data_IF_565427867527
#
_entry.id   IF_565427867527
#
_cell.length_a   1.000
_cell.length_b   1.000
_cell.length_c   1.000
_cell.angle_alpha   90.00
_cell.angle_beta   90.00
_cell.angle_gamma   90.00
#
_symmetry.space_group_name_H-M   'P 1'
#
loop_
_entity.id
_entity.type
_entity.pdbx_description
1 polymer ?
#
# COMPACT_ATOMS: atom_id res chain seq x y z
N UNK A 1 -5.91 -35.82 -4.40
CA UNK A 1 -5.73 -34.95 -6.13
C UNK A 1 -6.92 -34.36 -6.61
N UNK A 2 -7.68 -32.62 -6.27
CA UNK A 2 -8.59 -32.67 -6.55
C UNK A 2 -8.50 -31.67 -8.18
N UNK A 3 -8.91 -32.85 -9.23
CA UNK A 3 -8.76 -31.91 -10.27
C UNK A 3 -9.14 -30.56 -10.52
N UNK A 4 -8.23 -29.61 -10.90
CA UNK A 4 -9.07 -28.07 -10.68
C UNK A 4 -10.11 -28.04 -11.69
N UNK A 5 -11.17 -27.39 -11.39
CA UNK A 5 -12.32 -27.35 -12.21
C UNK A 5 -11.87 -26.37 -13.46
N UNK A 6 -12.46 -26.64 -14.79
CA UNK A 6 -11.83 -26.06 -15.71
C UNK A 6 -12.26 -24.13 -15.47
N UNK A 7 -11.25 -23.25 -16.19
CA UNK A 7 -11.40 -22.12 -15.95
C UNK A 7 -12.28 -21.63 -16.44
N UNK A 8 -13.58 -20.75 -16.44
CA UNK A 8 -14.76 -19.97 -16.05
C UNK A 8 -13.84 -19.07 -17.24
N UNK A 9 -14.07 -19.08 -18.48
CA UNK A 9 -14.58 -17.90 -19.90
C UNK A 9 -15.53 -17.27 -19.38
N UNK A 10 -14.62 -16.02 -19.00
CA UNK A 10 -15.88 -14.35 -18.78
C UNK A 10 -15.30 -13.84 -20.68
N UNK A 11 -16.30 -13.75 -21.36
CA UNK A 11 -16.57 -13.17 -22.08
C UNK A 11 -17.11 -11.85 -21.93
N UNK A 12 -16.93 -10.88 -22.75
CA UNK A 12 -17.47 -9.46 -22.99
C UNK A 12 -17.89 -8.40 -24.08
N UNK A 13 -18.87 -9.27 -24.52
CA UNK A 13 -18.91 -8.85 -26.07
C UNK A 13 -18.37 -10.14 -26.80
N UNK A 14 -17.81 -10.08 -27.79
CA UNK A 14 -16.97 -10.80 -28.92
C UNK A 14 -15.93 -11.28 -28.18
N UNK A 15 -15.07 -10.80 -27.27
CA UNK A 15 -13.44 -10.77 -26.33
C UNK A 15 -13.85 -11.74 -24.97
N UNK A 16 -12.91 -12.98 -25.38
CA UNK A 16 -12.76 -13.33 -24.35
C UNK A 16 -11.43 -13.43 -23.66
N UNK A 17 -11.73 -13.14 -22.25
CA UNK A 17 -11.03 -12.26 -21.42
C UNK A 17 -9.94 -13.33 -20.96
N UNK A 18 -8.70 -13.70 -20.81
CA UNK A 18 -7.60 -14.67 -20.12
C UNK A 18 -7.74 -14.62 -18.87
N UNK A 19 -8.05 -15.96 -18.64
CA UNK A 19 -8.31 -16.05 -16.88
C UNK A 19 -6.80 -16.24 -16.38
N UNK A 20 -6.28 -15.08 -16.37
CA UNK A 20 -4.29 -15.20 -15.78
C UNK A 20 -4.76 -14.24 -14.66
N UNK A 21 -3.86 -14.04 -13.14
CA UNK A 21 -3.88 -13.48 -12.01
C UNK A 21 -2.90 -12.12 -12.68
N UNK A 22 -2.04 -12.43 -14.01
CA UNK A 22 -1.02 -10.84 -14.20
C UNK A 22 -2.38 -10.07 -14.49
N UNK A 23 -3.44 -10.50 -15.19
CA UNK A 23 -4.43 -9.39 -15.62
C UNK A 23 -5.32 -8.19 -14.98
N UNK A 24 -6.02 -9.00 -13.02
CA UNK A 24 -6.42 -8.11 -12.44
C UNK A 24 -4.88 -7.53 -11.81
N UNK A 25 -3.87 -7.89 -11.37
CA UNK A 25 -2.86 -7.13 -11.15
C UNK A 25 -2.39 -5.74 -11.93
N UNK A 26 -2.30 -6.02 -13.18
CA UNK A 26 -1.83 -5.16 -14.32
C UNK A 26 -3.35 -3.76 -14.23
N UNK A 27 -4.50 -3.98 -14.14
CA UNK A 27 -5.54 -3.28 -13.92
C UNK A 27 -5.68 -2.83 -12.63
N UNK A 28 -5.40 -3.05 -11.76
CA UNK A 28 -4.98 -2.47 -10.51
C UNK A 28 -3.73 -1.14 -10.55
N UNK A 29 -2.65 -2.39 -10.88
CA UNK A 29 -1.51 -1.63 -10.95
C UNK A 29 -1.63 0.01 -12.12
N UNK A 30 -2.14 -0.40 -12.62
CA UNK A 30 -2.52 0.54 -13.72
C UNK A 30 -3.36 1.82 -13.47
N UNK A 31 -4.39 1.16 -12.10
CA UNK A 31 -5.19 2.61 -11.73
C UNK A 31 -4.66 2.92 -10.82
N UNK A 32 -3.67 2.46 -9.91
CA UNK A 32 -2.71 2.98 -8.76
C UNK A 32 -1.90 4.30 -9.39
N UNK A 33 -1.32 4.01 -10.39
CA UNK A 33 -0.18 5.27 -11.12
C UNK A 33 -1.21 5.96 -11.71
N UNK A 34 -2.43 5.93 -12.29
CA UNK A 34 -3.10 6.86 -12.93
C UNK A 34 -3.86 7.75 -11.62
N UNK A 35 -4.34 7.11 -10.93
CA UNK A 35 -4.60 7.88 -9.34
C UNK A 35 -3.68 8.57 -8.76
N UNK A 36 -2.30 7.72 -8.42
CA UNK A 36 -1.31 8.75 -7.94
C UNK A 36 -0.19 10.29 -9.09
N UNK A 37 -0.53 9.71 -10.54
CA UNK A 37 -0.03 10.62 -11.29
C UNK A 37 -0.91 11.68 -11.19
N UNK A 38 -2.40 11.91 -11.15
CA UNK A 38 -3.41 12.60 -11.61
C UNK A 38 -3.28 12.99 -9.67
N UNK A 39 -3.21 12.96 -8.90
CA UNK A 39 -3.03 13.28 -7.75
C UNK A 39 -1.99 13.95 -8.01
N UNK A 40 -0.86 13.78 -8.04
CA UNK A 40 0.48 14.38 -8.14
C UNK A 40 0.40 15.76 -8.54
N UNK A 41 -0.32 15.59 -10.05
CA UNK A 41 -0.69 16.74 -10.67
C UNK A 41 -1.36 17.88 -10.46
N UNK A 42 -2.53 17.19 -9.96
CA UNK A 42 -3.72 18.06 -9.54
C UNK A 42 -3.90 18.84 -8.57
N UNK A 43 -3.69 17.84 -7.18
CA UNK A 43 -3.27 18.14 -5.73
C UNK A 43 -2.29 18.40 -4.75
N UNK A 44 -1.53 17.48 -5.30
CA UNK A 44 0.08 17.79 -4.95
C UNK A 44 0.89 18.85 -6.00
N UNK A 45 0.75 19.09 -6.43
CA UNK A 45 1.46 20.23 -7.47
C UNK A 45 2.69 19.54 -7.87
N UNK A 46 3.41 18.29 -7.69
CA UNK A 46 4.14 17.38 -8.31
C UNK A 46 5.49 18.01 -7.27
N UNK A 47 5.06 17.88 -5.82
CA UNK A 47 5.64 17.47 -4.72
C UNK A 47 4.87 16.39 -3.95
N UNK A 48 5.89 15.01 -4.02
CA UNK A 48 5.70 13.99 -3.21
C UNK A 48 4.94 13.99 -2.09
N UNK A 49 6.09 14.74 -1.06
CA UNK A 49 5.53 14.90 -0.10
C UNK A 49 4.19 15.17 0.78
N UNK A 50 3.38 16.28 0.05
CA UNK A 50 2.25 16.39 0.08
C UNK A 50 1.32 15.06 0.13
N UNK A 51 1.79 13.53 -0.02
CA UNK A 51 0.92 12.18 0.06
C UNK A 51 1.26 12.08 1.80
N UNK A 52 2.59 12.53 2.23
CA UNK A 52 2.48 12.66 3.65
C UNK A 52 1.68 12.94 4.69
N UNK A 53 1.02 14.27 4.03
CA UNK A 53 -0.01 14.80 4.76
C UNK A 53 0.38 15.24 5.88
N UNK A 54 1.48 15.68 6.40
CA UNK A 54 1.72 16.16 7.78
C UNK A 54 1.31 17.68 8.18
N UNK A 55 0.98 17.55 9.01
CA UNK A 55 -0.06 18.47 9.73
C UNK A 55 1.01 19.20 11.12
N UNK A 56 0.15 20.53 11.29
CA UNK A 56 1.22 21.64 12.45
C UNK A 56 0.99 20.83 13.61
N UNK A 57 0.03 20.32 13.59
CA UNK A 57 -0.50 20.20 15.21
C UNK A 57 0.15 18.97 16.11
N UNK A 58 1.30 17.96 15.20
CA UNK A 58 2.42 16.94 15.07
C UNK A 58 3.66 17.25 14.65
N UNK A 59 3.97 17.66 13.72
CA UNK A 59 4.56 18.23 12.88
C UNK A 59 5.82 19.39 13.08
N UNK A 60 6.21 20.06 13.90
CA UNK A 60 7.21 21.52 13.75
C UNK A 60 8.10 21.50 12.86
N UNK A 61 7.49 22.67 11.90
CA UNK A 61 8.23 23.18 11.09
C UNK A 61 9.48 23.51 11.34
N UNK A 62 9.93 23.90 12.21
CA UNK A 62 11.43 24.35 12.85
C UNK A 62 12.12 23.13 13.00
N UNK A 63 12.44 21.84 13.04
CA UNK A 63 12.52 20.62 13.32
C UNK A 63 12.24 19.72 12.65
N UNK A 64 11.16 19.57 11.51
CA UNK A 64 10.83 18.61 10.82
C UNK A 64 12.03 19.13 9.51
N UNK A 65 12.15 17.69 8.76
CA UNK A 65 13.44 17.55 7.34
C UNK A 65 12.50 18.68 6.61
N UNK A 66 14.23 19.02 5.58
CA UNK A 66 14.11 20.10 4.98
C UNK A 66 12.76 19.48 3.44
N UNK A 67 12.24 20.32 3.19
CA UNK A 67 11.83 19.43 1.92
C UNK A 67 9.74 18.61 2.06
N UNK A 68 9.71 18.86 3.42
CA UNK A 68 8.44 17.87 3.77
C UNK A 68 7.52 18.85 3.90
N UNK A 69 6.73 19.16 2.85
CA UNK A 69 5.44 19.62 3.28
C UNK A 69 4.97 19.88 4.25
N UNK A 70 4.39 20.91 5.06
CA UNK A 70 3.59 20.88 6.65
C UNK A 70 1.66 21.73 6.01
N UNK A 71 0.74 20.84 6.48
CA UNK A 71 -0.36 21.65 5.92
C UNK A 71 -0.52 22.34 7.49
N UNK A 72 -1.38 23.51 8.02
CA UNK A 72 -1.47 23.90 8.99
C UNK A 72 -2.77 23.31 9.68
N UNK A 73 -2.72 22.13 9.78
CA UNK A 73 -3.89 21.48 10.28
C UNK A 73 -3.06 20.00 11.06
N UNK A 74 -4.31 19.19 11.24
CA UNK A 74 -3.62 18.13 12.60
C UNK A 74 -3.15 16.98 11.35
N UNK A 75 -3.16 17.25 10.16
CA UNK A 75 -2.39 16.23 9.24
C UNK A 75 -3.09 14.86 9.24
N UNK A 76 -2.28 14.00 8.66
CA UNK A 76 -2.62 11.99 8.63
C UNK A 76 -1.95 11.58 9.43
N UNK A 77 -2.32 10.03 8.95
CA UNK A 77 -1.19 9.12 9.51
C UNK A 77 -0.43 9.07 8.62
N UNK A 78 -0.33 8.93 7.47
CA UNK A 78 0.94 9.14 6.33
C UNK A 78 2.16 9.94 7.44
N UNK A 79 1.91 10.82 8.19
CA UNK A 79 3.25 11.89 9.18
C UNK A 79 3.84 10.81 10.31
N UNK A 80 3.05 10.10 10.59
CA UNK A 80 3.89 9.32 11.61
C UNK A 80 4.68 8.03 10.55
N UNK A 81 3.99 7.20 9.27
CA UNK A 81 4.70 6.49 8.89
C UNK A 81 6.02 6.78 8.01
N UNK A 82 5.93 8.26 7.48
CA UNK A 82 7.20 8.57 7.35
C UNK A 82 8.19 9.34 8.22
N UNK A 83 7.58 9.47 9.46
CA UNK A 83 8.50 9.60 10.54
C UNK A 83 9.14 7.88 11.17
N UNK A 84 8.49 6.81 11.24
CA UNK A 84 8.98 5.87 11.50
C UNK A 84 9.65 5.00 10.45
N UNK A 85 9.59 5.79 8.69
CA UNK A 85 10.06 5.26 7.91
C UNK A 85 11.56 5.80 8.05
N UNK A 86 12.11 7.12 8.56
CA UNK A 86 13.23 7.65 8.83
C UNK A 86 14.32 6.93 9.79
N UNK A 87 13.61 6.24 10.73
CA UNK A 87 14.40 5.86 11.60
C UNK A 87 13.63 4.81 12.74
N UNK A 88 13.28 3.59 12.02
CA UNK A 88 12.07 2.33 12.55
C UNK A 88 12.31 1.83 13.91
N UNK A 89 13.60 1.99 14.57
CA UNK A 89 13.73 1.90 15.90
C UNK A 89 13.87 2.78 16.61
N UNK A 90 13.52 3.88 16.50
CA UNK A 90 13.53 5.46 17.14
C UNK A 90 12.18 5.31 17.82
N UNK A 91 12.12 4.71 19.27
CA UNK A 91 11.12 4.75 19.76
C UNK A 91 10.73 6.07 20.58
N UNK A 92 11.55 7.24 20.27
CA UNK A 92 11.14 8.50 21.03
C UNK A 92 9.68 9.07 20.57
N UNK A 93 9.43 9.64 21.57
CA UNK A 93 8.06 10.17 21.56
C UNK A 93 7.94 11.42 20.26
N UNK A 94 9.03 12.29 20.42
CA UNK A 94 9.32 13.25 19.62
C UNK A 94 10.79 12.73 18.85
N UNK A 95 10.74 12.80 17.30
CA UNK A 95 11.54 12.41 16.63
C UNK A 95 11.44 13.51 15.13
N UNK A 96 12.68 13.80 14.70
CA UNK A 96 12.44 14.11 13.31
C UNK A 96 11.48 15.62 12.79
N UNK A 97 11.36 15.96 13.86
CA UNK A 97 10.35 17.42 14.41
C UNK A 97 8.47 16.71 14.68
N UNK A 98 8.64 15.73 14.39
CA UNK A 98 7.15 14.94 14.52
C UNK A 98 6.85 14.15 15.91
N UNK A 99 6.03 14.24 16.47
CA UNK A 99 5.48 13.70 17.93
C UNK A 99 4.21 12.74 17.45
N UNK A 100 4.93 11.53 17.98
CA UNK A 100 3.86 10.56 18.06
C UNK A 100 2.05 10.77 19.32
N UNK A 101 1.58 10.56 19.01
CA UNK A 101 0.57 10.73 19.81
C UNK A 101 0.45 9.54 20.63
N UNK A 102 0.45 8.18 19.95
CA UNK A 102 0.12 7.38 20.96
C UNK A 102 0.91 5.96 20.47
N UNK A 103 1.34 4.85 20.99
CA UNK A 103 2.24 3.62 20.79
C UNK A 103 1.40 3.18 19.56
N UNK A 104 -0.47 2.87 19.51
CA UNK A 104 -0.63 2.35 18.76
C UNK A 104 0.17 2.17 17.79
N UNK A 105 0.16 3.77 16.50
CA UNK A 105 0.90 3.47 15.57
C UNK A 105 2.32 2.83 15.27
N UNK A 106 2.43 2.00 16.31
CA UNK A 106 4.06 1.40 16.36
C UNK A 106 3.45 -0.21 15.49
N UNK A 107 2.43 -0.14 15.65
CA UNK A 107 1.51 -1.50 15.34
C UNK A 107 1.34 -1.92 13.80
N UNK A 108 2.16 -0.62 12.73
CA UNK A 108 2.16 -0.59 11.63
C UNK A 108 3.13 -0.47 10.84
N UNK A 109 4.30 -0.79 11.94
CA UNK A 109 6.15 -0.84 11.57
C UNK A 109 6.27 -1.24 10.12
N UNK A 110 5.37 -2.69 9.57
CA UNK A 110 5.92 -3.41 8.74
C UNK A 110 6.20 -1.95 7.56
N UNK A 111 5.02 -1.22 7.70
CA UNK A 111 5.28 -0.36 6.25
C UNK A 111 6.31 0.48 6.04
N UNK A 112 6.47 1.34 7.18
CA UNK A 112 7.37 2.19 7.23
C UNK A 112 8.94 1.45 7.28
N UNK A 113 8.73 0.62 7.89
CA UNK A 113 10.36 -0.38 7.79
C UNK A 113 10.68 -0.68 7.03
N UNK A 114 9.47 -0.99 5.49
CA UNK A 114 9.60 -1.76 4.20
C UNK A 114 10.56 -0.21 3.02
N UNK A 115 9.93 0.97 3.90
CA UNK A 115 10.34 2.02 2.91
C UNK A 115 11.84 2.46 3.47
N UNK A 116 12.20 2.32 4.89
CA UNK A 116 13.07 2.27 5.48
C UNK A 116 14.66 1.72 4.68
N UNK A 117 13.96 0.23 4.41
CA UNK A 117 15.02 -0.81 3.44
C UNK A 117 15.44 0.38 2.28
N UNK A 118 14.64 0.36 1.63
CA UNK A 118 14.47 1.04 0.03
C UNK A 118 15.06 2.31 0.34
N UNK A 119 15.87 3.29 1.35
CA UNK A 119 15.64 4.24 1.34
C UNK A 119 16.67 4.92 2.43
N UNK A 120 17.46 3.60 3.41
CA UNK A 120 17.98 4.32 4.12
C UNK A 120 17.87 5.16 5.21
N UNK A 121 16.53 5.58 5.17
CA UNK A 121 16.08 6.81 5.96
C UNK A 121 16.43 7.96 5.05
N UNK A 122 16.41 7.71 3.91
CA UNK A 122 17.07 8.91 3.26
C UNK A 122 15.57 10.26 3.35
N UNK A 123 15.24 11.30 3.80
CA UNK A 123 14.07 11.79 3.58
C UNK A 123 13.56 12.26 2.78
N UNK A 124 14.35 12.82 1.76
CA UNK A 124 14.19 13.33 0.28
C UNK A 124 13.62 11.73 -0.74
N UNK A 125 13.87 10.38 -0.53
CA UNK A 125 13.31 9.83 -1.36
C UNK A 125 12.01 8.96 -0.65
N UNK A 126 12.02 9.10 0.79
CA UNK A 126 11.44 8.30 1.70
C UNK A 126 9.25 8.58 0.77
N UNK A 127 8.90 10.02 0.72
CA UNK A 127 8.02 10.04 0.38
C UNK A 127 7.43 9.25 -1.07
N UNK A 128 8.46 9.48 -2.10
CA UNK A 128 8.72 8.60 -3.39
C UNK A 128 8.00 7.03 -3.31
N UNK A 129 9.10 6.27 -2.42
CA UNK A 129 8.99 5.02 -1.85
C UNK A 129 7.61 4.26 -0.75
N UNK A 130 6.99 5.45 -0.12
CA UNK A 130 6.17 4.99 0.19
C UNK A 130 4.61 5.25 -0.47
N UNK A 131 4.83 5.93 -1.41
CA UNK A 131 3.79 6.29 -2.47
C UNK A 131 3.65 4.68 -3.61
N UNK A 132 5.02 4.70 -4.23
CA UNK A 132 5.68 3.52 -4.80
C UNK A 132 5.51 2.25 -4.23
N UNK A 133 5.46 2.00 -2.82
CA UNK A 133 4.79 0.93 -2.14
C UNK A 133 3.53 0.29 -2.13
N UNK A 134 2.58 1.20 -2.20
CA UNK A 134 1.34 1.45 -2.16
C UNK A 134 0.68 0.77 -3.60
N UNK A 135 2.03 1.40 -4.29
CA UNK A 135 0.96 0.76 -6.26
C UNK A 135 1.72 -0.28 -6.17
N UNK A 136 2.74 -0.86 -6.16
CA UNK A 136 3.15 -2.31 -6.05
C UNK A 136 2.37 -2.86 -5.31
N UNK A 137 1.99 -2.69 -3.69
CA UNK A 137 1.10 -3.68 -3.05
C UNK A 137 -0.26 -3.82 -3.56
N UNK A 138 -1.13 -2.42 -3.97
CA UNK A 138 -2.29 -3.16 -4.77
C UNK A 138 -2.13 -3.95 -5.95
N UNK A 139 -1.13 -3.53 -6.81
CA UNK A 139 -1.17 -4.84 -7.78
C UNK A 139 -1.02 -6.49 -7.27
N UNK A 140 0.03 -6.38 -6.07
CA UNK A 140 0.36 -7.58 -6.08
C UNK A 140 -1.20 -8.04 -5.07
N UNK A 141 -1.68 -7.54 -4.80
CA UNK A 141 -2.73 -7.81 -3.21
C UNK A 141 -4.02 -8.40 -4.51
N UNK A 142 -4.16 -7.22 -5.88
CA UNK A 142 -5.26 -7.84 -6.35
C UNK A 142 -4.63 -9.21 -7.45
N UNK A 143 -3.63 -9.75 -7.27
CA UNK A 143 -2.62 -11.15 -7.98
C UNK A 143 -2.83 -12.03 -7.20
N UNK A 144 -2.44 -11.58 -6.16
CA UNK A 144 -3.12 -12.96 -5.11
C UNK A 144 -4.51 -13.35 -4.74
N UNK A 145 -5.49 -12.08 -4.77
CA UNK A 145 -6.73 -12.43 -4.67
C UNK A 145 -7.37 -13.02 -5.86
N UNK A 146 -6.29 -12.87 -7.12
CA UNK A 146 -6.70 -13.55 -8.30
C UNK A 146 -6.33 -15.19 -8.34
N UNK A 147 -5.27 -15.24 -7.51
CA UNK A 147 -4.88 -16.36 -7.45
C UNK A 147 -5.64 -17.47 -6.30
N UNK A 148 -5.95 -17.15 -5.13
CA UNK A 148 -7.24 -17.91 -4.38
C UNK A 148 -8.76 -17.46 -4.89
N UNK A 149 -9.23 -16.82 -5.85
CA UNK A 149 -9.91 -17.18 -6.85
C UNK A 149 -9.94 -17.47 -7.84
N UNK A 150 -8.67 -18.10 -8.32
CA UNK A 150 -8.80 -19.40 -9.50
C UNK A 150 -8.88 -20.69 -8.25
N UNK A 151 -7.91 -20.51 -7.31
CA UNK A 151 -8.03 -22.04 -6.46
C UNK A 151 -9.27 -22.01 -6.02
N UNK A 152 -10.59 -21.00 -6.05
CA UNK A 152 -11.97 -21.38 -5.76
C UNK A 152 -12.97 -21.88 -7.24
N UNK A 153 -12.15 -21.85 -8.11
CA UNK A 153 -12.86 -22.19 -9.66
C UNK A 153 -13.20 -21.19 -10.12
N UNK A 154 -13.20 -19.68 -9.42
CA UNK A 154 -13.45 -18.50 -9.79
C UNK A 154 -12.68 -17.58 -10.87
N UNK A 155 -13.19 -16.93 -11.96
CA UNK A 155 -12.34 -16.19 -12.32
C UNK A 155 -11.02 -15.33 -12.28
N UNK A 156 -10.03 -15.19 -12.51
CA UNK A 156 -8.94 -13.98 -11.81
C UNK A 156 -9.31 -12.91 -11.60
N UNK A 157 -10.17 -12.05 -11.94
CA UNK A 157 -10.52 -11.16 -12.30
C UNK A 157 -11.69 -10.43 -11.05
N UNK A 158 -11.80 -11.66 -10.12
CA UNK A 158 -12.07 -11.57 -8.62
C UNK A 158 -11.25 -10.83 -7.73
N UNK A 159 -9.60 -11.15 -8.44
CA UNK A 159 -8.57 -10.44 -7.75
C UNK A 159 -9.33 -8.80 -7.08
N UNK A 160 -9.93 -8.19 -8.42
CA UNK A 160 -9.82 -6.38 -8.25
C UNK A 160 -10.84 -6.40 -7.18
N UNK A 161 -11.28 -7.19 -6.40
CA UNK A 161 -11.81 -6.79 -5.33
C UNK A 161 -11.32 -6.76 -4.00
N UNK A 162 -9.90 -7.74 -4.06
CA UNK A 162 -9.56 -7.09 -3.14
C UNK A 162 -8.60 -5.94 -2.99
N UNK A 163 -8.55 -5.41 -4.48
CA UNK A 163 -7.65 -3.91 -4.55
C UNK A 163 -8.68 -2.75 -4.46
N UNK A 164 -10.05 -3.59 -4.86
CA UNK A 164 -11.38 -2.12 -4.84
C UNK A 164 -11.69 -1.44 -3.87
N UNK A 165 -10.87 -1.71 -2.47
CA UNK A 165 -11.61 -1.26 -1.12
C UNK A 165 -11.28 0.33 -0.79
N UNK A 166 -12.27 0.88 0.32
CA UNK A 166 -11.91 2.11 -0.04
C UNK A 166 -10.85 2.80 0.94
N UNK A 167 -9.99 1.59 1.53
CA UNK A 167 -8.88 2.05 2.41
C UNK A 167 -7.48 2.21 1.31
N UNK A 168 -8.09 1.17 0.10
CA UNK A 168 -6.83 1.44 -0.93
C UNK A 168 -6.53 2.92 -1.04
N UNK A 169 -7.76 3.61 -1.62
CA UNK A 169 -8.43 4.79 -2.51
C UNK A 169 -7.21 5.90 -1.14
N UNK A 170 -7.82 5.83 0.38
CA UNK A 170 -6.83 6.51 1.31
C UNK A 170 -5.27 6.06 1.38
N UNK A 171 -4.88 5.34 1.12
CA UNK A 171 -3.41 4.63 0.98
C UNK A 171 -2.66 5.16 0.03
N UNK A 172 -2.96 5.14 -1.08
CA UNK A 172 -2.50 6.08 -2.23
C UNK A 172 -2.81 7.55 -2.10
N UNK A 173 -3.58 8.08 -1.71
CA UNK A 173 -3.82 9.26 -1.25
C UNK A 173 -3.01 10.18 -0.57
N UNK A 174 -2.69 9.10 0.94
CA UNK A 174 -2.45 9.54 2.19
C UNK A 174 -0.89 8.95 2.87
N UNK A 175 -0.48 8.21 1.98
CA UNK A 175 0.73 7.36 2.48
C UNK A 175 0.54 6.21 3.60
N UNK A 176 -0.86 5.36 3.69
CA UNK A 176 -1.06 5.04 4.58
C UNK A 176 -0.93 3.66 4.42
N UNK A 177 -0.83 2.99 5.26
CA UNK A 177 -0.23 1.22 5.73
C UNK A 177 -1.28 0.42 5.14
N UNK A 178 -2.55 0.44 4.53
CA UNK A 178 -3.40 -0.55 5.05
C UNK A 178 -3.45 -1.41 3.32
N UNK A 179 -2.75 -0.88 2.60
CA UNK A 179 -2.74 -1.80 1.38
C UNK A 179 -1.32 -2.88 1.60
N UNK A 180 -0.72 -2.65 2.20
CA UNK A 180 0.59 -3.45 2.86
C UNK A 180 -0.47 -3.97 4.16
N UNK A 181 0.01 -3.74 4.93
CA UNK A 181 -1.25 -4.79 5.89
C UNK A 181 -2.56 -5.62 5.40
N UNK A 182 -3.10 -5.34 4.57
CA UNK A 182 -3.96 -6.20 3.53
C UNK A 182 -2.94 -7.09 3.12
N UNK A 183 -1.64 -6.87 2.40
CA UNK A 183 -0.81 -7.34 1.53
C UNK A 183 -0.60 -8.58 2.41
N UNK A 184 0.38 -8.14 3.74
CA UNK A 184 0.81 -9.08 4.18
C UNK A 184 -0.18 -10.26 5.50
N UNK A 185 -1.07 -9.50 5.78
CA UNK A 185 -2.65 -10.73 5.85
C UNK A 185 -3.46 -11.60 4.77
N UNK A 186 -3.07 -11.56 3.58
CA UNK A 186 -3.44 -12.05 2.34
C UNK A 186 -2.13 -13.24 2.70
N UNK A 187 -0.84 -12.74 2.33
CA UNK A 187 0.07 -13.75 1.87
C UNK A 187 0.29 -14.82 3.65
N UNK A 188 0.16 -13.82 4.57
CA UNK A 188 0.37 -15.08 5.87
C UNK A 188 -0.67 -15.85 5.55
N UNK A 189 -2.21 -16.22 5.27
CA UNK A 189 -3.01 -16.50 4.93
C UNK A 189 -2.71 -17.89 3.72
N UNK A 190 -2.27 -16.99 2.73
CA UNK A 190 -1.38 -18.37 1.78
C UNK A 190 -0.65 -19.34 2.10
N UNK A 191 0.26 -18.68 3.07
CA UNK A 191 1.33 -19.64 3.31
C UNK A 191 0.82 -20.80 4.69
N UNK A 192 -0.06 -20.08 5.15
CA UNK A 192 -0.93 -21.08 6.38
C UNK A 192 -1.54 -22.25 5.34
N UNK A 193 -2.17 -22.07 4.12
CA UNK A 193 -3.22 -22.86 3.49
C UNK A 193 -2.42 -23.67 2.77
N UNK A 194 -0.87 -23.43 1.95
CA UNK A 194 0.28 -24.12 1.47
C UNK A 194 0.42 -25.15 2.40
N UNK A 195 1.01 -24.57 3.65
CA UNK A 195 1.30 -25.51 4.85
C UNK A 195 0.12 -26.68 5.22
N UNK A 196 -0.84 -26.33 5.41
CA UNK A 196 -2.01 -27.35 5.65
C UNK A 196 -2.30 -28.05 4.22
N UNK A 197 -1.82 -27.93 2.94
CA UNK A 197 -2.05 -29.15 1.96
C UNK A 197 -0.65 -30.22 1.87
N UNK A 198 0.15 -29.23 2.36
CA UNK A 198 1.16 -30.16 2.14
C UNK A 198 1.92 -31.20 2.89
N UNK A 199 0.70 -30.95 4.71
CA UNK A 199 1.00 -32.05 5.76
C UNK A 199 0.21 -33.07 5.79
N UNK A 200 -0.99 -32.52 5.20
CA UNK A 200 -2.16 -33.68 5.11
C UNK A 200 -1.85 -34.74 3.45
#
# INVERSE_FOLDING_TARGET
MRTRPAPGTLTVGPVALPDSPVLPAAIAGVAGILFVVLRLLVVARGDPSRFVVAGTTFTDPATAPHGLHIFPNNGYDGQFFYRLGLAPVRMAHTAFGIRLDTTYRLQRIGYPALAWLFTGGQHRMLPDVLIILNVVGLAVLAWLGAVLAQDCGRHALWGLVFAGYFGAVLSLSRDLAEIVAALMTAGAWMVVAIYHVAVL
#
